data_IF_307551047760
#
_entry.id   IF_307551047760
#
_cell.length_a   1.000
_cell.length_b   1.000
_cell.length_c   1.000
_cell.angle_alpha   90.00
_cell.angle_beta   90.00
_cell.angle_gamma   90.00
#
_symmetry.space_group_name_H-M   'P 1'
#
loop_
_entity.id
_entity.type
_entity.pdbx_description
1 polymer ?
#
# COMPACT_ATOMS: atom_id res chain seq x y z
N UNK A 1 11.68 -1.66 -10.70
CA UNK A 1 12.56 -2.46 -9.41
C UNK A 1 11.94 -1.85 -8.94
N UNK A 2 12.04 -2.22 -7.33
CA UNK A 2 10.77 -2.03 -5.95
C UNK A 2 11.88 -0.72 -5.51
N UNK A 3 13.17 -0.87 -6.10
CA UNK A 3 14.11 0.53 -5.57
C UNK A 3 13.92 1.74 -6.10
N UNK A 4 13.29 1.78 -7.26
CA UNK A 4 13.13 3.18 -7.62
C UNK A 4 11.38 3.98 -7.45
N UNK A 5 10.83 2.67 -6.36
CA UNK A 5 9.50 3.46 -6.06
C UNK A 5 9.30 4.28 -5.24
N UNK A 6 8.90 5.72 -5.24
CA UNK A 6 8.99 6.97 -4.43
C UNK A 6 9.77 7.97 -5.23
N UNK A 7 10.97 7.18 -5.88
CA UNK A 7 11.53 8.57 -6.89
C UNK A 7 10.44 9.07 -7.82
N UNK A 8 10.06 8.57 -8.78
CA UNK A 8 9.28 8.36 -10.09
C UNK A 8 7.45 8.93 -10.08
N UNK A 9 7.14 8.90 -8.48
CA UNK A 9 5.58 8.58 -8.20
C UNK A 9 5.91 10.62 -7.82
N UNK A 10 4.45 11.53 -8.18
CA UNK A 10 4.39 12.74 -7.95
C UNK A 10 3.68 12.47 -6.47
N UNK A 11 3.86 13.86 -5.97
CA UNK A 11 2.83 13.64 -4.61
C UNK A 11 1.57 13.19 -4.17
N UNK A 12 0.75 13.49 -5.46
CA UNK A 12 -0.58 12.83 -5.79
C UNK A 12 -0.48 11.37 -5.41
N UNK A 13 0.30 10.90 -6.02
CA UNK A 13 0.26 9.41 -6.21
C UNK A 13 0.76 8.76 -4.82
N UNK A 14 2.10 9.19 -4.26
CA UNK A 14 2.19 8.96 -2.91
C UNK A 14 1.41 9.50 -2.09
N UNK A 15 0.52 10.39 -2.33
CA UNK A 15 -0.70 10.30 -1.13
C UNK A 15 -1.69 9.27 -1.08
N UNK A 16 -2.23 9.08 -2.63
CA UNK A 16 -3.05 7.73 -2.80
C UNK A 16 -2.79 6.50 -2.28
N UNK A 17 -1.09 6.40 -2.22
CA UNK A 17 -0.31 5.19 -1.70
C UNK A 17 -0.83 5.41 -0.20
N UNK A 18 -0.38 6.33 0.65
CA UNK A 18 -0.64 6.49 1.75
C UNK A 18 -2.17 6.75 2.67
N UNK A 19 -3.09 6.84 2.00
CA UNK A 19 -4.28 6.56 1.87
C UNK A 19 -4.59 5.22 1.42
N UNK A 20 -4.64 4.50 0.53
CA UNK A 20 -4.57 3.02 0.77
C UNK A 20 -4.30 2.03 1.48
N UNK A 21 -2.59 2.68 2.10
CA UNK A 21 -2.13 2.04 3.26
C UNK A 21 -3.28 2.16 4.59
N UNK A 22 -3.40 3.41 4.91
CA UNK A 22 -3.79 3.96 6.14
C UNK A 22 -5.65 2.98 6.17
N UNK A 23 -6.44 2.61 5.09
CA UNK A 23 -7.46 2.03 4.82
C UNK A 23 -6.75 0.52 5.34
N UNK A 24 -5.87 0.15 4.39
CA UNK A 24 -5.37 -1.35 5.08
C UNK A 24 -5.51 -1.42 6.44
N UNK A 25 -4.34 -0.79 7.11
CA UNK A 25 -4.47 -0.70 8.13
C UNK A 25 -5.75 -1.11 9.08
N UNK A 26 -7.08 -0.02 8.78
CA UNK A 26 -8.44 -0.33 9.51
C UNK A 26 -8.99 -1.15 9.35
N UNK A 27 -8.58 -2.50 7.94
CA UNK A 27 -9.53 -3.41 7.62
C UNK A 27 -9.52 -4.25 8.97
N UNK A 28 -11.21 -4.76 8.86
CA UNK A 28 -10.98 -5.54 9.89
C UNK A 28 -10.68 -7.00 8.86
N UNK A 29 -9.39 -7.55 10.05
CA UNK A 29 -8.45 -8.59 8.92
C UNK A 29 -8.86 -9.96 9.70
N UNK A 30 -8.25 -10.94 9.70
CA UNK A 30 -8.03 -12.32 10.43
C UNK A 30 -6.71 -12.59 10.86
N UNK A 31 -6.93 -12.61 11.90
CA UNK A 31 -5.89 -13.20 13.17
C UNK A 31 -5.18 -13.84 13.27
N UNK A 32 -5.84 -15.06 12.91
CA UNK A 32 -5.20 -16.46 12.79
C UNK A 32 -4.91 -17.04 11.65
N UNK A 33 -5.19 -16.43 10.22
CA UNK A 33 -4.84 -16.76 9.11
C UNK A 33 -4.12 -15.36 8.30
N UNK A 34 -2.88 -15.16 8.42
CA UNK A 34 -1.73 -14.43 8.03
C UNK A 34 -2.30 -14.12 6.31
N UNK A 35 -2.24 -15.55 5.78
CA UNK A 35 -2.79 -15.33 3.90
C UNK A 35 -3.82 -15.00 3.58
N UNK A 36 -4.83 -15.18 4.82
CA UNK A 36 -6.47 -14.83 4.37
C UNK A 36 -6.64 -13.25 4.75
N UNK A 37 -6.28 -12.60 5.85
CA UNK A 37 -5.81 -11.66 6.63
C UNK A 37 -5.43 -10.63 5.24
N UNK A 38 -4.66 -10.98 4.69
CA UNK A 38 -3.42 -9.85 3.85
C UNK A 38 -4.65 -9.55 2.52
N UNK A 39 -5.01 -10.89 2.30
CA UNK A 39 -5.99 -10.79 0.98
C UNK A 39 -7.34 -9.64 1.38
N UNK A 40 -8.04 -10.36 2.59
CA UNK A 40 -9.24 -10.16 3.11
C UNK A 40 -8.91 -8.40 3.23
N UNK A 41 -7.87 -8.10 3.91
CA UNK A 41 -7.73 -6.45 3.98
C UNK A 41 -7.29 -5.45 2.36
N UNK A 42 -6.91 -6.11 1.60
CA UNK A 42 -6.53 -5.45 0.24
C UNK A 42 -8.37 -5.36 -0.55
N UNK A 43 -8.51 -5.92 -0.42
CA UNK A 43 -10.18 -6.54 -0.64
C UNK A 43 -10.67 -5.23 -0.09
N UNK A 44 -10.67 -5.12 1.29
CA UNK A 44 -11.44 -3.80 2.00
C UNK A 44 -10.95 -2.73 1.14
N UNK A 45 -9.56 -2.40 1.05
CA UNK A 45 -9.09 -1.30 0.59
C UNK A 45 -9.76 -1.39 -0.86
N UNK A 46 -9.94 -2.16 -1.81
CA UNK A 46 -10.48 -2.37 -3.17
C UNK A 46 -11.69 -1.67 -3.01
N UNK A 47 -12.66 -2.02 -2.17
CA UNK A 47 -14.09 -1.95 -1.74
C UNK A 47 -14.18 -0.08 -1.99
N UNK A 48 -13.54 0.19 -0.69
CA UNK A 48 -13.33 1.08 0.05
C UNK A 48 -13.04 2.79 -0.88
N UNK A 49 -12.25 2.53 -1.43
CA UNK A 49 -11.09 2.96 -2.79
C UNK A 49 -12.05 2.94 -4.13
N UNK A 50 -13.32 1.75 -4.19
CA UNK A 50 -13.51 1.87 -5.59
C UNK A 50 -12.18 1.39 -7.05
N UNK A 51 -11.43 0.13 -6.71
CA UNK A 51 -10.84 -0.11 -7.26
C UNK A 51 -10.44 -1.40 -7.43
N UNK A 52 -9.76 -2.04 -8.60
CA UNK A 52 -9.76 -3.20 -8.71
C UNK A 52 -8.71 -4.00 -7.67
N UNK A 53 -9.18 -5.15 -7.33
CA UNK A 53 -8.07 -5.65 -6.06
C UNK A 53 -6.63 -6.12 -6.64
N UNK A 54 -6.13 -5.60 -8.31
CA UNK A 54 -4.51 -5.78 -8.26
C UNK A 54 -4.73 -4.19 -8.07
N UNK A 55 -5.17 -2.91 -8.07
CA UNK A 55 -4.53 -1.63 -8.27
C UNK A 55 -4.24 -1.44 -6.71
N UNK A 56 -5.52 -2.00 -5.73
CA UNK A 56 -5.36 -1.70 -4.17
C UNK A 56 -3.99 -2.43 -3.84
N UNK A 57 -3.21 -3.67 -4.07
CA UNK A 57 -2.70 -4.60 -3.72
C UNK A 57 -0.86 -3.81 -4.20
N UNK A 58 -1.54 -3.24 -5.43
CA UNK A 58 0.07 -2.63 -6.19
C UNK A 58 0.33 -0.81 -4.92
N UNK A 59 -0.89 -0.12 -4.66
CA UNK A 59 -0.73 1.14 -4.02
C UNK A 59 0.03 0.41 -2.57
N UNK A 60 -0.38 -0.42 -1.95
CA UNK A 60 -0.57 -0.75 -0.60
C UNK A 60 1.26 -1.28 -0.78
N UNK A 61 1.34 -2.28 -1.81
CA UNK A 61 3.07 -2.71 -1.79
C UNK A 61 4.12 -1.19 -2.23
N UNK A 62 3.66 -0.04 -3.00
CA UNK A 62 4.30 0.85 -3.71
C UNK A 62 4.55 1.63 -2.05
N UNK A 63 3.65 2.00 -1.47
CA UNK A 63 3.64 2.39 0.08
C UNK A 63 5.06 1.65 0.72
N UNK A 64 5.00 0.41 1.04
CA UNK A 64 5.38 -0.66 1.63
C UNK A 64 7.36 -0.26 0.89
N UNK A 65 6.89 -0.22 -0.08
CA UNK A 65 8.64 0.04 -0.69
C UNK A 65 9.09 1.36 -0.50
N UNK A 66 7.72 2.05 -0.71
CA UNK A 66 8.54 3.90 -1.24
C UNK A 66 9.19 4.16 1.06
N UNK A 67 8.30 3.27 1.88
CA UNK A 67 8.74 3.55 3.41
C UNK A 67 10.02 3.10 3.61
N UNK A 68 10.09 1.53 2.67
CA UNK A 68 11.51 1.13 2.75
C UNK A 68 12.41 1.94 2.31
N UNK A 69 12.85 2.54 1.48
CA UNK A 69 13.52 3.37 0.64
C UNK A 69 14.02 4.47 1.35
N UNK A 70 12.50 5.35 1.60
CA UNK A 70 12.90 6.42 3.16
C UNK A 70 13.76 5.90 3.99
N UNK A 71 13.38 4.53 4.67
CA UNK A 71 14.47 3.95 5.86
C UNK A 71 15.37 4.14 5.74
N UNK A 72 15.90 3.64 4.13
CA UNK A 72 17.59 3.54 3.34
C UNK A 72 18.08 4.86 3.18
N UNK A 73 17.45 5.89 3.20
CA UNK A 73 17.94 6.95 2.62
C UNK A 73 17.49 7.21 1.37
N UNK A 74 17.05 6.36 0.63
CA UNK A 74 17.50 6.67 -1.20
C UNK A 74 16.23 7.53 -1.39
N UNK A 75 14.96 7.57 -0.62
CA UNK A 75 13.99 8.41 -0.90
C UNK A 75 13.44 9.44 0.10
N UNK A 76 13.46 10.73 -0.22
CA UNK A 76 12.88 11.75 0.76
C UNK A 76 11.13 11.33 0.89
N UNK A 77 10.78 11.85 2.18
CA UNK A 77 9.93 11.53 2.84
C UNK A 77 8.41 11.93 2.11
#
# INVERSE_FOLDING_TARGET
MPEKRGIQATEEIKAEWSQAYKIYLKAPGDRYDKKKDRTSRIDFVAQEMNLTRKQAKRRIRNFEAWQRNIKKGLVTP
#
